data_IF_130701812242
#
_entry.id   IF_130701812242
#
_cell.length_a   1.000
_cell.length_b   1.000
_cell.length_c   1.000
_cell.angle_alpha   90.00
_cell.angle_beta   90.00
_cell.angle_gamma   90.00
#
_symmetry.space_group_name_H-M   'P 1'
#
loop_
_entity.id
_entity.type
_entity.pdbx_description
1 polymer ?
#
# COMPACT_ATOMS: atom_id res chain seq x y z
N UNK A 1 -3.16 13.53 2.27
CA UNK A 1 -2.33 13.36 1.68
C UNK A 1 -1.33 12.67 2.41
N UNK A 2 -0.28 12.24 1.99
CA UNK A 2 0.84 11.47 2.71
C UNK A 2 2.87 12.40 2.82
N UNK A 3 3.36 12.24 3.97
CA UNK A 3 4.20 12.28 4.24
C UNK A 3 5.42 11.40 3.94
N UNK A 4 6.33 11.58 3.00
CA UNK A 4 6.91 10.74 2.04
C UNK A 4 8.37 10.65 2.81
N UNK A 5 8.32 11.72 3.82
CA UNK A 5 9.81 11.80 4.91
C UNK A 5 9.55 10.94 6.19
N UNK A 6 8.16 10.17 6.37
CA UNK A 6 7.80 9.85 7.72
C UNK A 6 8.21 8.12 7.39
N UNK A 7 9.31 7.42 8.72
CA UNK A 7 9.90 6.54 8.64
C UNK A 7 8.37 5.08 8.89
N UNK A 8 8.90 4.31 7.91
CA UNK A 8 7.30 3.34 7.61
C UNK A 8 8.72 1.92 8.19
N UNK A 9 8.15 1.29 9.52
CA UNK A 9 8.94 -0.08 9.58
C UNK A 9 8.19 -0.96 9.32
N UNK A 10 9.24 -1.68 8.17
CA UNK A 10 8.98 -2.87 7.42
C UNK A 10 8.89 -4.10 8.78
N UNK A 11 8.04 -5.26 8.18
CA UNK A 11 8.33 -6.24 8.68
C UNK A 11 9.61 -7.50 9.52
N UNK A 12 10.55 -6.88 8.79
CA UNK A 12 12.20 -7.23 9.06
C UNK A 12 12.86 -6.40 9.76
N UNK A 13 12.34 -5.49 10.03
CA UNK A 13 12.52 -4.89 11.16
C UNK A 13 13.83 -2.92 10.97
N UNK A 14 13.38 -3.11 9.52
CA UNK A 14 14.04 -2.04 8.40
C UNK A 14 13.33 -1.16 9.17
N UNK A 15 13.76 0.56 8.67
CA UNK A 15 12.27 1.70 8.80
C UNK A 15 13.15 2.37 7.64
N UNK A 16 11.98 2.63 6.64
CA UNK A 16 12.10 2.72 5.21
C UNK A 16 11.27 4.18 4.93
N UNK A 17 11.82 5.32 4.26
CA UNK A 17 10.94 6.00 3.90
C UNK A 17 10.33 5.84 2.57
N UNK A 18 9.55 6.59 2.35
CA UNK A 18 8.41 6.61 0.27
C UNK A 18 9.53 6.40 -0.21
N UNK A 19 10.31 7.73 -0.06
CA UNK A 19 11.45 7.54 -0.97
C UNK A 19 12.30 6.33 -1.41
N UNK A 20 12.62 5.62 -0.33
CA UNK A 20 13.09 4.30 0.02
C UNK A 20 12.47 3.08 -1.08
N UNK A 21 11.04 3.13 -0.44
CA UNK A 21 9.94 2.39 -1.14
C UNK A 21 9.50 2.64 -2.90
N UNK A 22 9.41 3.81 -3.24
CA UNK A 22 9.15 3.98 -4.92
C UNK A 22 9.71 3.00 -5.66
N UNK A 23 9.09 2.54 -6.49
CA UNK A 23 10.10 1.74 -7.60
C UNK A 23 10.34 3.18 -8.89
N UNK A 24 10.94 2.96 -10.04
CA UNK A 24 11.31 3.53 -11.30
C UNK A 24 9.99 4.35 -11.76
N UNK A 25 9.12 4.20 -11.48
CA UNK A 25 7.20 4.90 -11.98
C UNK A 25 7.08 5.58 -10.56
N UNK A 26 7.49 4.98 -9.44
CA UNK A 26 6.55 5.27 -8.40
C UNK A 26 6.00 4.60 -7.21
N UNK A 27 5.14 4.76 -6.68
CA UNK A 27 4.68 4.06 -5.30
C UNK A 27 3.15 4.34 -5.64
N UNK A 28 2.58 3.13 -5.17
CA UNK A 28 1.20 2.94 -4.64
C UNK A 28 1.19 2.38 -3.04
N UNK A 29 0.53 3.56 -2.39
CA UNK A 29 0.31 3.14 -1.17
C UNK A 29 -1.27 2.77 -0.94
N UNK A 30 -1.20 2.00 0.08
CA UNK A 30 -2.63 1.14 0.66
C UNK A 30 -2.38 1.77 2.13
N UNK A 31 -3.06 2.93 2.51
CA UNK A 31 -3.71 3.03 3.86
C UNK A 31 -4.52 2.11 4.12
N UNK A 32 -4.19 1.09 5.38
CA UNK A 32 -4.90 0.18 6.17
C UNK A 32 -5.62 0.57 7.12
N UNK A 33 -7.03 0.41 6.95
CA UNK A 33 -7.66 1.26 8.19
C UNK A 33 -7.59 0.13 9.70
N UNK A 34 -7.79 0.18 10.23
CA UNK A 34 -8.16 -0.92 11.99
C UNK A 34 -8.93 -1.62 11.37
N UNK A 35 -9.18 -2.87 11.30
CA UNK A 35 -10.03 -3.88 11.01
C UNK A 35 -10.16 -4.06 9.69
N UNK A 36 -9.11 -3.56 8.44
CA UNK A 36 -9.63 -3.66 7.21
C UNK A 36 -8.83 -4.95 6.86
N UNK A 37 -8.45 -5.55 7.69
CA UNK A 37 -7.68 -6.95 6.46
C UNK A 37 -6.42 -7.01 7.45
N UNK A 38 -5.75 -8.25 7.52
CA UNK A 38 -4.59 -8.97 7.89
C UNK A 38 -3.71 -8.78 6.76
N UNK A 39 -2.31 -8.70 6.95
CA UNK A 39 -0.94 -8.46 5.91
C UNK A 39 -1.30 -9.72 5.15
N UNK A 40 -1.86 -10.60 4.67
CA UNK A 40 -1.29 -12.16 4.39
C UNK A 40 -2.70 -11.75 3.30
N UNK A 41 -3.97 -11.44 4.02
CA UNK A 41 -5.51 -11.12 3.11
C UNK A 41 -4.96 -9.58 1.78
N UNK A 42 -4.20 -8.56 2.63
CA UNK A 42 -3.61 -8.11 1.53
C UNK A 42 -2.89 -8.36 0.19
N UNK A 43 -1.84 -9.01 0.72
CA UNK A 43 -0.79 -9.58 -0.15
C UNK A 43 -2.08 -10.52 -1.12
N UNK A 44 -2.74 -11.23 -0.69
CA UNK A 44 -3.78 -12.11 -1.54
C UNK A 44 -4.47 -11.29 -2.63
N UNK A 45 -5.25 -10.83 -1.69
CA UNK A 45 -5.93 -9.56 -2.16
C UNK A 45 -5.73 -9.16 -3.77
N UNK A 46 -4.17 -8.45 -3.27
CA UNK A 46 -3.83 -7.45 -4.30
C UNK A 46 -2.26 -8.15 -5.00
N UNK A 47 -2.79 -9.73 -5.01
CA UNK A 47 -1.62 -10.04 -5.59
C UNK A 47 -1.15 -9.76 -7.17
N UNK A 48 -2.07 -10.06 -7.54
CA UNK A 48 -2.07 -10.50 -9.28
C UNK A 48 -1.78 -8.72 -9.85
N UNK A 49 -2.31 -7.58 -9.15
CA UNK A 49 -2.13 -6.32 -9.63
C UNK A 49 -1.35 -5.66 -9.15
N UNK A 50 -0.64 -6.21 -7.87
CA UNK A 50 0.86 -5.76 -7.31
C UNK A 50 1.86 -6.92 -8.58
N UNK A 51 2.01 -7.75 -8.80
CA UNK A 51 2.42 -7.75 -9.67
C UNK A 51 2.69 -7.22 -10.96
N UNK A 52 1.53 -7.05 -11.54
CA UNK A 52 1.44 -6.30 -12.90
C UNK A 52 2.20 -4.73 -12.81
N UNK A 53 1.49 -3.97 -11.51
CA UNK A 53 2.33 -2.57 -10.97
C UNK A 53 3.88 -2.64 -10.72
N UNK A 54 4.42 -3.93 -10.20
CA UNK A 54 5.48 -4.27 -9.89
C UNK A 54 6.41 -4.55 -11.51
N UNK A 55 5.60 -5.42 -12.48
CA UNK A 55 6.12 -4.66 -13.91
C UNK A 55 6.35 -4.16 -14.25
N UNK A 56 5.20 -3.16 -14.67
CA UNK A 56 5.80 -1.43 -14.95
C UNK A 56 6.75 -0.96 -14.23
N UNK A 57 7.30 -0.90 -12.75
CA UNK A 57 8.60 -0.06 -12.14
C UNK A 57 7.69 0.14 -11.27
N UNK A 58 6.56 0.76 -10.51
CA UNK A 58 5.26 0.73 -9.18
C UNK A 58 5.54 -0.05 -8.12
N UNK A 59 5.85 0.49 -7.15
CA UNK A 59 6.20 -0.54 -6.15
C UNK A 59 4.98 -0.45 -5.69
N UNK A 60 4.78 -1.44 -4.44
CA UNK A 60 3.82 -1.60 -3.65
C UNK A 60 3.50 -1.67 -2.08
N UNK A 61 2.82 -0.76 -1.36
CA UNK A 61 3.15 -0.66 0.28
C UNK A 61 1.49 -0.47 0.80
N UNK A 62 1.77 -1.72 1.53
CA UNK A 62 0.59 -1.60 2.28
C UNK A 62 1.05 -1.36 3.90
N UNK A 63 0.61 -0.21 4.28
CA UNK A 63 0.84 1.00 5.28
C UNK A 63 -0.29 0.83 6.52
N UNK A 64 -0.27 0.23 7.72
CA UNK A 64 -1.05 -0.30 8.86
C UNK A 64 -0.59 0.82 9.74
N UNK A 65 -1.68 1.38 10.98
CA UNK A 65 -1.09 2.23 12.04
C UNK A 65 -0.57 1.28 12.84
N UNK A 66 0.04 1.86 13.45
CA UNK A 66 1.00 1.10 15.00
C UNK A 66 0.00 -0.11 15.62
N UNK A 67 -1.13 0.63 15.84
CA UNK A 67 -2.08 -0.69 16.56
C UNK A 67 -2.66 -1.66 16.06
N UNK A 68 -2.56 -1.99 14.61
CA UNK A 68 -2.67 -3.11 13.42
C UNK A 68 -1.39 -3.89 13.66
N UNK A 69 -0.34 -3.87 14.10
CA UNK A 69 1.26 -4.55 14.08
C UNK A 69 0.98 -6.16 13.94
N UNK A 70 -0.15 -6.31 15.23
CA UNK A 70 -0.69 -7.56 15.66
C UNK A 70 -1.54 -8.73 14.44
N UNK A 71 -1.52 -7.64 12.88
CA UNK A 71 -2.92 -7.90 12.09
C UNK A 71 -1.68 -8.11 10.73
N UNK A 72 -0.67 -6.82 10.49
CA UNK A 72 0.01 -6.52 9.87
C UNK A 72 1.08 -7.52 9.56
N UNK A 73 1.81 -8.13 10.85
CA UNK A 73 3.20 -8.69 11.18
C UNK A 73 2.60 -10.34 12.29
N UNK A 74 1.49 -10.85 11.45
CA UNK A 74 1.05 -11.90 11.83
C UNK A 74 2.15 -12.99 11.53
N UNK A 75 2.60 -14.10 11.96
CA UNK A 75 3.06 -15.16 11.30
C UNK A 75 2.77 -15.37 9.60
N UNK A 76 1.45 -15.51 9.84
CA UNK A 76 0.65 -15.94 8.03
C UNK A 76 1.51 -14.91 7.30
N UNK A 77 1.13 -13.65 7.90
CA UNK A 77 1.51 -12.58 7.23
C UNK A 77 3.00 -11.91 6.81
N UNK A 78 4.06 -12.85 7.64
CA UNK A 78 5.22 -12.36 7.42
C UNK A 78 5.72 -13.16 6.31
N UNK A 79 5.29 -14.74 6.54
CA UNK A 79 5.78 -16.06 5.81
C UNK A 79 5.21 -15.50 4.13
N UNK A 80 3.81 -15.37 4.28
CA UNK A 80 3.63 -14.61 3.11
C UNK A 80 4.43 -13.44 2.10
N UNK A 81 5.19 -12.69 2.75
CA UNK A 81 5.79 -11.16 2.10
C UNK A 81 7.06 -11.75 2.05
N UNK A 82 7.36 -13.00 2.87
CA UNK A 82 8.74 -13.87 2.16
C UNK A 82 8.62 -14.55 1.09
N UNK A 83 7.31 -15.58 1.03
CA UNK A 83 7.43 -16.21 0.35
C UNK A 83 7.05 -15.68 -1.57
N UNK A 84 6.52 -14.28 -1.31
CA UNK A 84 6.59 -13.19 -2.57
C UNK A 84 7.85 -12.71 -2.90
N UNK A 85 8.85 -12.79 -1.72
CA UNK A 85 9.82 -11.69 -2.00
C UNK A 85 9.87 -10.34 -1.83
N UNK A 86 8.72 -9.77 -1.26
CA UNK A 86 8.21 -8.50 -1.39
C UNK A 86 8.52 -7.85 -0.39
N UNK A 87 8.96 -6.55 0.16
CA UNK A 87 8.98 -5.83 0.99
C UNK A 87 7.66 -4.53 1.26
N UNK A 88 6.39 -5.49 1.27
CA UNK A 88 5.24 -4.05 0.92
C UNK A 88 4.36 -4.36 2.13
N UNK A 89 4.88 -4.94 3.21
CA UNK A 89 3.91 -4.91 4.26
C UNK A 89 4.63 -3.98 5.37
N UNK A 90 4.03 -2.64 6.06
CA UNK A 90 4.82 -1.64 6.50
C UNK A 90 3.94 -1.32 7.57
N UNK A 91 4.66 -0.38 8.89
CA UNK A 91 3.84 0.16 10.20
C UNK A 91 4.24 1.23 10.22
N UNK A 92 3.06 2.53 10.15
CA UNK A 92 3.40 4.11 10.44
C UNK A 92 3.49 3.95 12.01
N UNK A 93 4.89 4.06 12.35
CA UNK A 93 4.85 3.70 14.08
C UNK A 93 4.60 5.13 14.63
N UNK A 94 4.55 6.42 14.03
CA UNK A 94 4.62 7.88 14.48
C UNK A 94 3.21 8.63 14.40
N UNK A 95 2.56 7.62 13.44
CA UNK A 95 0.81 8.05 12.96
C UNK A 95 1.18 9.32 12.08
N UNK A 96 2.55 8.87 11.52
CA UNK A 96 2.43 10.42 10.72
C UNK A 96 2.11 10.24 8.68
N UNK A 97 2.47 9.34 9.01
CA UNK A 97 2.51 8.79 7.16
C UNK A 97 1.63 9.44 6.19
N UNK A 98 0.28 9.11 7.24
CA UNK A 98 -1.11 9.84 6.63
C UNK A 98 -1.45 11.37 7.26
N UNK A 99 -1.78 11.78 6.50
CA UNK A 99 -2.29 13.45 7.18
C UNK A 99 -3.54 13.16 8.11
N UNK A 100 -4.16 12.17 7.35
CA UNK A 100 -5.67 11.67 8.15
C UNK A 100 -5.63 10.17 7.74
N UNK A 101 -5.95 9.46 8.91
CA UNK A 101 -5.54 8.28 8.76
C UNK A 101 -6.57 7.39 7.93
N UNK A 102 -6.84 6.30 7.30
CA UNK A 102 -7.63 5.78 7.03
C UNK A 102 -8.98 5.53 7.58
N UNK A 103 -10.30 4.95 7.68
CA UNK A 103 -11.15 4.92 8.70
C UNK A 103 -11.00 3.19 8.65
N UNK A 104 -12.03 2.81 9.79
CA UNK A 104 -11.29 1.78 10.03
C UNK A 104 -12.55 0.71 9.34
N UNK A 105 -12.13 0.25 9.19
CA UNK A 105 -12.74 -1.28 7.74
C UNK A 105 -12.65 -0.50 6.60
N UNK A 106 -11.80 0.33 6.25
CA UNK A 106 -11.53 0.99 5.19
C UNK A 106 -10.45 0.86 4.24
N UNK A 107 -9.72 1.26 3.40
CA UNK A 107 -8.13 1.23 2.71
C UNK A 107 -8.53 1.99 1.98
N UNK A 108 -6.82 3.10 1.64
CA UNK A 108 -6.88 4.27 1.11
C UNK A 108 -5.44 4.21 0.17
N UNK A 109 -6.16 3.53 -1.33
CA UNK A 109 -5.20 3.81 -2.12
C UNK A 109 -4.37 5.15 -2.38
N UNK A 110 -3.31 5.24 -2.49
CA UNK A 110 -3.14 6.62 -3.10
C UNK A 110 -1.62 6.48 -4.14
N UNK A 111 -1.45 7.04 -5.28
CA UNK A 111 -0.39 6.96 -6.29
C UNK A 111 0.02 7.99 -6.21
N UNK A 112 1.59 8.14 -6.04
CA UNK A 112 2.58 9.04 -6.52
C UNK A 112 3.84 8.82 -7.55
N UNK A 113 3.96 9.54 -8.14
CA UNK A 113 5.15 9.45 -8.93
C UNK A 113 6.30 9.61 -8.73
N UNK A 114 7.15 9.03 -9.38
CA UNK A 114 9.01 9.23 -8.79
C UNK A 114 9.30 10.56 -8.95
N UNK A 115 8.46 11.68 -8.94
CA UNK A 115 9.18 12.89 -7.86
C UNK A 115 8.19 13.35 -7.12
N UNK A 116 7.13 12.37 -6.64
CA UNK A 116 6.50 12.16 -5.50
C UNK A 116 5.53 13.35 -5.52
N UNK A 117 4.78 13.03 -6.76
CA UNK A 117 3.34 13.94 -7.18
C UNK A 117 2.53 13.19 -7.25
N UNK A 118 1.41 13.46 -6.30
CA UNK A 118 0.38 12.42 -5.74
C UNK A 118 -1.08 12.74 -7.10
N UNK A 119 -0.79 11.71 -7.93
CA UNK A 119 -1.70 11.93 -9.25
C UNK A 119 -3.18 11.04 -8.70
N UNK A 120 -3.52 10.31 -7.83
CA UNK A 120 -4.92 10.03 -7.51
C UNK A 120 -4.68 8.96 -5.99
N UNK A 121 -6.06 9.04 -5.66
CA UNK A 121 -6.69 8.21 -4.41
C UNK A 121 -7.85 7.88 -4.49
N UNK A 122 -7.84 6.82 -4.32
CA UNK A 122 -9.03 6.03 -3.80
C UNK A 122 -9.64 5.49 -2.54
N UNK A 123 -10.36 5.26 -1.62
CA UNK A 123 -10.95 5.08 -0.74
C UNK A 123 -12.15 4.36 -0.91
N UNK A 124 -12.12 2.75 -0.26
CA UNK A 124 -12.63 1.79 -0.34
C UNK A 124 -13.64 1.08 1.01
N UNK A 125 -14.17 1.02 1.23
CA UNK A 125 -14.93 0.18 2.39
C UNK A 125 -14.99 -1.24 2.61
N UNK A 126 -14.37 -1.92 3.09
CA UNK A 126 -14.36 -3.72 3.29
C UNK A 126 -15.77 -3.90 3.23
N UNK A 127 -16.07 -4.75 1.82
CA UNK A 127 -17.59 -5.28 1.86
C UNK A 127 -18.37 -4.23 0.53
N UNK A 128 -17.98 -3.08 0.39
CA UNK A 128 -18.63 -2.66 -0.56
C UNK A 128 -18.57 -3.27 -1.81
N UNK A 129 -19.75 -3.59 -2.79
CA UNK A 129 -19.65 -4.28 -3.61
C UNK A 129 -19.57 -3.29 -4.92
N UNK A 130 -19.31 -2.25 -4.75
CA UNK A 130 -18.32 -1.37 -6.01
C UNK A 130 -17.59 -0.71 -6.11
N UNK A 131 -16.76 -1.27 -4.73
CA UNK A 131 -15.74 -0.83 -4.46
C UNK A 131 -14.50 -1.63 -5.60
N UNK A 132 -14.63 -2.44 -5.36
CA UNK A 132 -13.97 -3.77 -7.04
C UNK A 132 -13.82 -2.53 -8.00
N UNK A 133 -15.08 -2.73 -8.63
CA UNK A 133 -14.89 -1.54 -9.57
C UNK A 133 -13.78 -0.24 -9.86
N UNK A 134 -14.44 0.65 -8.69
CA UNK A 134 -13.86 1.83 -8.29
C UNK A 134 -12.26 1.44 -8.28
N UNK A 135 -11.29 0.41 -7.55
CA UNK A 135 -10.20 0.07 -7.38
C UNK A 135 -9.72 -0.12 -9.02
N UNK A 136 -10.09 -1.44 -9.59
CA UNK A 136 -9.92 -1.54 -10.99
C UNK A 136 -9.82 -0.64 -12.32
N UNK A 137 -10.37 0.57 -12.28
CA UNK A 137 -10.51 1.90 -12.60
C UNK A 137 -9.20 2.71 -12.25
N UNK A 138 -8.94 2.63 -10.96
CA UNK A 138 -7.60 3.45 -10.24
C UNK A 138 -6.78 2.83 -10.80
N UNK A 139 -7.15 1.36 -10.98
CA UNK A 139 -5.50 0.81 -11.26
C UNK A 139 -5.23 0.67 -12.87
N UNK A 140 -6.09 0.66 -13.41
CA UNK A 140 -5.96 0.50 -14.90
C UNK A 140 -5.58 1.91 -14.94
N UNK A 141 -5.90 2.91 -14.60
CA UNK A 141 -5.67 4.81 -15.05
C UNK A 141 -3.77 4.46 -14.52
N UNK A 142 -3.29 4.33 -13.31
CA UNK A 142 -2.23 4.00 -12.88
C UNK A 142 -1.12 3.33 -13.52
N UNK A 143 -1.81 2.49 -14.19
CA UNK A 143 -0.60 1.71 -15.24
C UNK A 143 -0.63 2.02 -16.45
N UNK A 144 -1.76 3.08 -16.62
CA UNK A 144 -1.97 3.89 -17.88
C UNK A 144 -0.95 4.80 -17.95
N UNK A 145 -0.60 5.14 -16.53
CA UNK A 145 0.55 6.61 -16.48
C UNK A 145 2.10 5.79 -17.03
N UNK A 146 2.31 4.32 -17.11
CA UNK A 146 3.66 3.98 -16.76
C UNK A 146 3.47 3.75 -18.33
N UNK A 147 3.40 3.75 -19.02
CA UNK A 147 3.21 3.47 -20.29
C UNK A 147 3.44 5.00 -21.14
N UNK A 148 3.37 5.96 -20.70
CA UNK A 148 3.58 7.50 -21.13
C UNK A 148 4.67 7.72 -20.61
N UNK A 149 5.67 7.43 -19.79
CA UNK A 149 6.75 7.65 -19.72
C UNK A 149 7.89 7.36 -19.77
#
# INVERSE_FOLDING_TARGET
MIDVTAPLLAHDGALLSARELAGRHGLLVFGVGRAAGRGFQMLDQFGEIGARLGACGINVAFVYPREAARHAFDATSIRSARYRQTRSLFLDVDGRFFDVPPPARAFRAIYVDGAFVQHGAVEVEQGDAVAQERLDAFFADVIGQCAAG
#
